data_IF_153281856089
#
_entry.id   IF_153281856089
#
_cell.length_a   1.000
_cell.length_b   1.000
_cell.length_c   1.000
_cell.angle_alpha   90.00
_cell.angle_beta   90.00
_cell.angle_gamma   90.00
#
_symmetry.space_group_name_H-M   'P 1'
#
loop_
_entity.id
_entity.type
_entity.pdbx_description
1 polymer ?
#
# COMPACT_ATOMS: atom_id res chain seq x y z
N UNK A 1 19.51 17.40 3.46
CA UNK A 1 20.59 16.83 4.02
C UNK A 1 20.19 16.08 4.88
N UNK A 2 20.63 14.75 4.36
CA UNK A 2 21.05 13.74 5.39
C UNK A 2 21.71 12.71 4.78
N UNK A 3 23.24 12.89 4.02
CA UNK A 3 23.85 11.83 3.73
C UNK A 3 24.08 10.27 4.92
N UNK A 4 23.73 9.29 4.46
CA UNK A 4 24.58 7.88 4.77
C UNK A 4 24.62 7.42 3.90
N UNK A 5 26.43 7.59 3.48
CA UNK A 5 26.80 6.63 3.28
C UNK A 5 26.89 6.11 1.35
N UNK A 6 26.41 7.39 0.81
CA UNK A 6 26.82 6.80 -0.19
C UNK A 6 26.03 5.77 -1.60
N UNK A 7 25.03 5.83 -0.81
CA UNK A 7 23.75 4.60 -1.37
C UNK A 7 22.50 5.44 -1.72
N UNK A 8 22.88 5.44 -2.99
CA UNK A 8 21.10 6.89 -3.10
C UNK A 8 20.05 6.38 -2.64
N UNK A 9 19.59 7.05 -1.82
CA UNK A 9 18.01 6.57 -0.93
C UNK A 9 17.48 7.65 -2.31
N UNK A 10 17.14 6.23 -2.69
CA UNK A 10 15.97 6.15 -4.31
C UNK A 10 14.31 6.90 -3.64
N UNK A 11 14.30 8.30 -3.81
CA UNK A 11 13.61 9.18 -3.16
C UNK A 11 12.20 9.49 -4.58
N UNK A 12 12.91 9.01 -6.21
CA UNK A 12 11.69 8.80 -6.78
C UNK A 12 10.10 7.83 -6.33
N UNK A 13 10.59 6.43 -5.72
CA UNK A 13 9.54 5.36 -5.04
C UNK A 13 8.19 5.93 -4.82
N UNK A 14 8.60 7.42 -3.88
CA UNK A 14 7.38 7.49 -3.24
C UNK A 14 6.29 8.33 -3.58
N UNK A 15 6.69 8.90 -5.13
CA UNK A 15 5.64 10.27 -5.39
C UNK A 15 4.44 9.95 -7.11
N UNK A 16 5.14 8.73 -7.25
CA UNK A 16 3.81 8.31 -8.45
C UNK A 16 2.37 8.15 -7.83
N UNK A 17 1.30 8.46 -8.67
CA UNK A 17 0.15 7.94 -7.87
C UNK A 17 -0.08 6.69 -8.60
N UNK A 18 -1.62 6.24 -8.46
CA UNK A 18 -2.13 4.95 -8.30
C UNK A 18 -2.23 5.10 -9.97
N UNK A 19 -1.57 3.56 -10.51
CA UNK A 19 -1.40 3.67 -11.83
C UNK A 19 -0.34 4.84 -12.92
N UNK A 20 0.45 4.75 -12.20
CA UNK A 20 1.49 6.14 -12.66
C UNK A 20 2.67 4.62 -12.96
N UNK A 21 3.84 5.18 -14.18
CA UNK A 21 4.77 4.69 -14.06
C UNK A 21 5.22 5.08 -13.50
N UNK A 22 6.80 4.58 -12.51
CA UNK A 22 7.66 4.87 -11.87
C UNK A 22 9.05 3.58 -12.21
N UNK A 23 10.27 4.16 -11.95
CA UNK A 23 10.98 3.30 -11.88
C UNK A 23 11.46 2.68 -10.69
N UNK A 24 11.60 1.45 -10.15
CA UNK A 24 11.83 0.71 -9.41
C UNK A 24 13.68 0.57 -8.63
N UNK A 25 14.09 0.46 -7.59
CA UNK A 25 15.50 0.03 -7.29
C UNK A 25 16.28 -0.84 -8.15
N UNK A 26 15.59 -1.58 -8.86
CA UNK A 26 15.89 -2.62 -9.64
C UNK A 26 16.25 -2.09 -10.93
N UNK A 27 15.65 -0.98 -11.83
CA UNK A 27 16.30 -0.43 -12.64
C UNK A 27 15.06 -1.02 -13.84
N UNK A 28 14.17 -1.00 -13.21
CA UNK A 28 12.79 -1.81 -14.65
C UNK A 28 11.72 -0.55 -14.16
N UNK A 29 10.79 -0.25 -14.85
CA UNK A 29 10.01 0.24 -14.93
C UNK A 29 8.28 -0.56 -14.78
N UNK A 30 7.60 0.23 -13.38
CA UNK A 30 6.46 -0.70 -13.10
C UNK A 30 5.54 0.30 -12.85
N UNK A 31 4.25 0.01 -13.01
CA UNK A 31 3.19 0.67 -12.64
C UNK A 31 2.68 0.37 -11.20
N UNK A 32 2.96 1.87 -10.75
CA UNK A 32 2.38 1.42 -9.37
C UNK A 32 0.43 1.17 -9.12
N UNK A 33 0.58 -0.09 -8.33
CA UNK A 33 -0.87 -0.78 -8.07
C UNK A 33 -0.80 -1.25 -9.01
N UNK A 34 -0.13 -1.95 -9.88
CA UNK A 34 -0.84 -2.09 -11.61
C UNK A 34 -1.97 -2.31 -11.89
N UNK A 35 -2.44 -1.00 -12.07
CA UNK A 35 -3.69 -0.35 -12.48
C UNK A 35 -3.38 0.70 -13.69
N UNK A 36 -3.54 0.12 -14.62
CA UNK A 36 -3.39 -0.06 -16.08
C UNK A 36 -4.29 1.99 -16.35
N UNK A 37 -4.18 2.68 -16.57
CA UNK A 37 -5.12 3.63 -17.31
C UNK A 37 -5.22 3.19 -18.75
N UNK A 38 -6.25 3.16 -18.81
CA UNK A 38 -6.67 2.52 -20.01
C UNK A 38 -7.50 3.73 -20.90
N UNK A 39 -7.81 3.59 -22.51
CA UNK A 39 -8.26 4.49 -23.17
C UNK A 39 -9.99 5.19 -22.25
N UNK A 40 -10.43 4.63 -21.57
CA UNK A 40 -11.87 4.60 -20.86
C UNK A 40 -11.48 5.04 -19.19
N UNK A 41 -10.24 5.17 -19.18
CA UNK A 41 -10.42 5.95 -18.20
C UNK A 41 -10.92 7.56 -17.91
N UNK A 42 -11.32 7.91 -18.49
CA UNK A 42 -12.32 8.83 -18.31
C UNK A 42 -13.29 8.99 -17.46
N UNK A 43 -14.14 7.97 -17.49
CA UNK A 43 -15.28 7.60 -16.57
C UNK A 43 -14.64 6.74 -15.23
N UNK A 44 -14.91 7.72 -14.50
CA UNK A 44 -14.52 7.31 -12.93
C UNK A 44 -14.99 5.69 -12.61
N UNK A 45 -14.52 5.16 -11.88
CA UNK A 45 -16.06 3.53 -11.09
C UNK A 45 -16.72 3.78 -11.14
N UNK A 46 -17.89 3.10 -11.49
CA UNK A 46 -19.34 3.04 -10.57
C UNK A 46 -19.15 2.89 -9.67
N UNK A 47 -19.92 3.12 -8.75
CA UNK A 47 -20.20 3.38 -7.42
C UNK A 47 -20.49 1.95 -6.61
N UNK A 48 -19.44 1.47 -5.71
CA UNK A 48 -19.72 0.26 -5.23
C UNK A 48 -20.82 0.09 -4.35
N UNK A 49 -21.87 -0.81 -4.85
CA UNK A 49 -23.10 -0.88 -4.09
C UNK A 49 -22.60 -1.30 -2.39
N UNK A 50 -23.79 -0.83 -1.65
CA UNK A 50 -23.74 -0.91 0.24
C UNK A 50 -23.02 -2.01 0.56
N UNK A 51 -23.95 -3.20 -0.09
CA UNK A 51 -23.15 -4.70 1.05
C UNK A 51 -21.61 -4.72 0.43
N UNK A 52 -20.85 -4.15 -0.48
CA UNK A 52 -19.45 -3.98 -0.54
C UNK A 52 -18.77 -3.20 -0.14
N UNK A 53 -19.32 -2.16 0.53
CA UNK A 53 -18.26 -1.69 1.24
C UNK A 53 -17.38 -1.76 2.54
N UNK A 54 -16.32 -1.01 2.25
CA UNK A 54 -15.47 -1.52 3.58
C UNK A 54 -15.92 0.07 4.38
N UNK A 55 -15.55 -1.03 5.96
CA UNK A 55 -15.57 0.38 6.89
C UNK A 55 -14.28 0.96 7.09
N UNK A 56 -14.18 2.31 7.23
CA UNK A 56 -12.92 2.94 7.42
C UNK A 56 -12.18 2.30 9.14
N UNK A 57 -11.03 2.13 8.99
CA UNK A 57 -10.00 1.36 9.85
C UNK A 57 -9.99 2.33 10.70
N UNK A 58 -10.61 1.88 12.30
CA UNK A 58 -10.40 2.59 13.34
C UNK A 58 -10.08 1.90 14.41
N UNK A 59 -9.71 2.84 15.70
CA UNK A 59 -9.73 1.85 17.14
C UNK A 59 -7.69 1.43 17.27
N UNK A 60 -7.79 1.60 18.47
CA UNK A 60 -6.11 1.12 19.17
C UNK A 60 -5.94 0.04 18.73
N UNK A 61 -6.51 -0.83 18.71
CA UNK A 61 -5.57 -2.09 17.90
C UNK A 61 -5.64 -2.31 17.03
N UNK A 62 -6.09 -1.78 16.09
CA UNK A 62 -5.78 -1.23 14.43
C UNK A 62 -4.30 -0.74 14.60
N UNK A 63 -4.09 0.41 15.53
CA UNK A 63 -3.10 1.70 15.84
C UNK A 63 -1.74 0.74 16.27
N UNK A 64 -1.98 0.18 17.33
CA UNK A 64 -0.81 -1.10 17.78
C UNK A 64 -0.26 -2.02 16.81
N UNK A 65 -1.05 -2.42 16.16
CA UNK A 65 -0.51 -3.34 14.54
C UNK A 65 0.01 -2.75 13.88
N UNK A 66 -0.51 -1.42 13.04
CA UNK A 66 0.28 -0.89 12.66
C UNK A 66 1.29 -0.20 12.34
N UNK A 67 1.50 0.20 14.09
CA UNK A 67 2.97 1.19 14.79
C UNK A 67 4.44 -0.61 14.19
N UNK A 68 3.61 -1.69 14.97
CA UNK A 68 4.90 -2.83 14.91
C UNK A 68 5.20 -3.14 13.00
N UNK A 69 4.01 -3.09 12.60
CA UNK A 69 4.38 -3.40 11.23
C UNK A 69 5.20 -2.65 10.58
N UNK A 70 5.14 -1.26 10.64
CA UNK A 70 5.77 0.08 10.40
C UNK A 70 7.19 -0.06 10.97
N UNK A 71 7.31 -0.38 12.49
CA UNK A 71 8.69 -0.27 13.29
C UNK A 71 9.04 -1.67 12.85
N UNK A 72 8.97 -2.66 12.49
CA UNK A 72 10.07 -3.61 12.31
C UNK A 72 9.89 -4.03 10.88
N UNK A 73 9.29 -2.43 9.72
CA UNK A 73 9.07 -2.36 8.61
C UNK A 73 9.06 -4.02 7.80
N UNK A 74 7.83 -4.81 8.54
CA UNK A 74 7.64 -5.81 8.15
C UNK A 74 5.75 -5.51 6.49
N UNK A 75 6.66 -6.00 5.48
CA UNK A 75 5.94 -6.55 4.31
C UNK A 75 4.18 -7.08 4.97
N UNK A 76 3.17 -6.30 3.87
CA UNK A 76 2.17 -7.40 4.54
C UNK A 76 1.21 -7.19 3.57
N UNK A 77 0.34 -8.33 3.37
CA UNK A 77 -0.98 -8.32 1.73
C UNK A 77 -1.93 -7.92 2.57
N UNK A 78 -2.69 -7.29 4.12
CA UNK A 78 -3.54 -6.07 4.29
C UNK A 78 -3.19 -4.95 3.53
N UNK A 79 -1.83 -3.96 3.48
CA UNK A 79 -1.66 -2.71 3.35
C UNK A 79 -1.18 -2.81 1.90
N UNK A 80 -0.35 -4.28 1.38
CA UNK A 80 -0.04 -4.39 -0.56
C UNK A 80 -1.30 -4.70 -1.13
N UNK A 81 -2.04 -5.27 -0.56
CA UNK A 81 -3.09 -5.60 -1.67
C UNK A 81 -4.44 -4.74 -1.16
N UNK A 82 -4.24 -3.70 -0.80
CA UNK A 82 -5.65 -2.69 -0.22
C UNK A 82 -6.52 -3.61 0.39
N UNK A 83 -6.38 -4.73 1.02
CA UNK A 83 -7.11 -5.24 1.63
C UNK A 83 -8.00 -4.57 2.72
N UNK A 84 -9.51 -4.57 2.11
CA UNK A 84 -10.98 -4.17 2.48
C UNK A 84 -11.29 -4.83 4.27
N UNK A 85 -10.35 -5.61 4.62
CA UNK A 85 -10.97 -6.10 5.83
C UNK A 85 -9.60 -5.38 6.80
N UNK A 86 -8.73 -4.97 6.07
CA UNK A 86 -7.51 -4.74 7.24
C UNK A 86 -7.97 -3.89 8.96
N UNK A 87 -9.02 -3.18 8.76
CA UNK A 87 -9.69 -2.55 10.10
C UNK A 87 -10.14 -3.67 10.80
N UNK A 88 -10.90 -5.04 10.55
CA UNK A 88 -11.25 -5.74 11.23
C UNK A 88 -9.96 -6.69 11.49
N UNK A 89 -9.13 -6.91 10.68
CA UNK A 89 -8.28 -8.53 10.69
C UNK A 89 -7.03 -7.22 12.00
N UNK A 90 -6.73 -6.37 11.78
CA UNK A 90 -5.97 -5.72 13.09
C UNK A 90 -6.34 -5.44 13.94
N UNK A 91 -7.66 -5.04 14.23
CA UNK A 91 -8.45 -4.62 15.70
C UNK A 91 -8.35 -6.07 16.26
N UNK A 92 -8.30 -7.44 15.78
CA UNK A 92 -8.45 -8.94 16.23
C UNK A 92 -6.94 -8.77 16.46
N UNK A 93 -6.15 -7.96 16.36
CA UNK A 93 -4.50 -8.08 16.42
C UNK A 93 -3.72 -9.32 15.83
N UNK A 94 -4.61 -9.24 14.59
CA UNK A 94 -4.21 -10.82 13.04
C UNK A 94 -3.86 -9.46 12.19
N UNK A 95 -2.25 -10.14 11.57
CA UNK A 95 -2.01 -9.45 10.15
C UNK A 95 -0.95 -10.54 9.42
N UNK A 96 -1.31 -10.86 8.52
CA UNK A 96 -0.61 -11.81 7.31
C UNK A 96 0.72 -11.04 6.80
N UNK A 97 2.02 -11.47 7.09
CA UNK A 97 3.18 -11.00 6.59
C UNK A 97 3.66 -11.52 5.49
N UNK A 98 4.62 -10.85 4.69
CA UNK A 98 5.32 -11.50 3.37
C UNK A 98 6.47 -11.25 3.53
N UNK A 99 6.61 -13.10 3.48
CA UNK A 99 8.26 -13.25 3.57
C UNK A 99 9.11 -12.45 2.84
N UNK A 100 8.86 -12.70 1.36
CA UNK A 100 10.02 -12.29 0.45
C UNK A 100 9.10 -11.22 0.25
N UNK A 101 8.62 -10.50 0.58
CA UNK A 101 8.11 -9.08 0.22
C UNK A 101 7.40 -9.12 -1.75
#
# INVERSE_FOLDING_TARGET
MSDLRGIPVVAEVARAASGEKYLTAQGFTAIRDGIKRGADSGRGPAPKPPWLKAKAPTGAAFARVRALVREHRLATVCEEAKCPNIGECWNAGTATIMLMG
#
